data_IF_386662422965
#
_entry.id   IF_386662422965
#
_cell.length_a   1.000
_cell.length_b   1.000
_cell.length_c   1.000
_cell.angle_alpha   90.00
_cell.angle_beta   90.00
_cell.angle_gamma   90.00
#
_symmetry.space_group_name_H-M   'P 1'
#
loop_
_entity.id
_entity.type
_entity.pdbx_description
1 polymer ?
#
# COMPACT_ATOMS: atom_id res chain seq x y z
N UNK A 1 2.67 -20.78 -6.10
CA UNK A 1 4.29 -20.31 -6.25
C UNK A 1 4.15 -18.94 -7.54
N UNK A 2 4.43 -17.76 -6.70
CA UNK A 2 4.77 -16.49 -7.50
C UNK A 2 5.95 -16.64 -8.67
N UNK A 3 5.89 -17.12 -9.96
CA UNK A 3 6.40 -17.10 -11.15
C UNK A 3 7.08 -16.02 -11.02
N UNK A 4 7.97 -16.01 -11.62
CA UNK A 4 9.31 -14.96 -12.02
C UNK A 4 9.96 -14.96 -13.84
N UNK A 5 9.23 -13.69 -13.89
CA UNK A 5 9.38 -13.76 -15.51
C UNK A 5 10.85 -12.75 -16.41
N UNK A 6 11.81 -13.01 -16.46
CA UNK A 6 13.06 -12.59 -16.69
C UNK A 6 13.12 -11.19 -17.96
N UNK A 7 13.78 -9.57 -17.49
CA UNK A 7 14.12 -8.55 -18.64
C UNK A 7 14.85 -9.19 -19.11
N UNK A 8 16.21 -9.85 -18.86
CA UNK A 8 17.29 -9.84 -19.19
C UNK A 8 17.44 -10.55 -20.64
N UNK A 9 15.92 -11.47 -21.07
CA UNK A 9 15.55 -12.24 -22.25
C UNK A 9 15.64 -11.08 -23.68
N UNK A 10 15.04 -9.50 -23.22
CA UNK A 10 14.76 -8.65 -24.44
C UNK A 10 16.26 -7.92 -24.71
N UNK A 11 17.22 -8.05 -24.01
CA UNK A 11 18.30 -6.76 -24.14
C UNK A 11 18.42 -5.80 -23.34
N UNK A 12 17.43 -5.57 -22.49
CA UNK A 12 17.29 -4.46 -21.71
C UNK A 12 18.39 -4.41 -20.78
N UNK A 13 19.10 -3.32 -20.86
CA UNK A 13 20.12 -2.58 -20.21
C UNK A 13 20.12 -2.45 -18.43
N UNK A 14 18.72 -1.65 -18.12
CA UNK A 14 18.39 -1.38 -17.10
C UNK A 14 17.00 -1.97 -16.59
N UNK A 15 16.74 -1.89 -15.25
CA UNK A 15 15.14 -2.66 -14.61
C UNK A 15 15.00 -2.02 -13.43
N UNK A 16 13.38 -1.27 -13.39
CA UNK A 16 12.97 -0.84 -12.38
C UNK A 16 12.13 -1.88 -11.48
N UNK A 17 12.65 -2.16 -10.41
CA UNK A 17 11.70 -2.48 -9.16
C UNK A 17 10.77 -1.45 -8.39
N UNK A 18 9.31 -1.46 -9.49
CA UNK A 18 8.40 -0.30 -9.04
C UNK A 18 7.47 -0.81 -7.94
N UNK A 19 7.57 -0.75 -6.80
CA UNK A 19 5.92 -0.88 -6.02
C UNK A 19 4.75 -0.52 -6.57
N UNK A 20 3.93 -1.33 -6.91
CA UNK A 20 2.54 -1.11 -6.70
C UNK A 20 1.99 0.14 -5.46
N UNK A 21 2.62 -0.53 -4.13
CA UNK A 21 2.19 0.20 -2.62
C UNK A 21 2.40 1.40 -2.87
N UNK A 22 2.22 2.70 -2.96
CA UNK A 22 2.40 3.73 -2.65
C UNK A 22 3.16 4.16 -1.50
N UNK A 23 2.58 4.18 -0.33
CA UNK A 23 3.39 3.93 0.92
C UNK A 23 4.49 2.78 1.12
N UNK A 24 5.33 2.63 1.98
CA UNK A 24 6.38 1.40 2.14
C UNK A 24 5.71 1.01 3.20
N UNK A 25 6.03 -0.50 3.53
CA UNK A 25 5.91 -0.82 4.79
C UNK A 25 6.81 -2.10 4.33
N UNK A 26 7.67 -2.88 5.58
CA UNK A 26 8.47 -4.05 5.50
C UNK A 26 7.87 -5.44 5.30
N UNK A 27 6.17 -5.52 5.73
CA UNK A 27 5.28 -6.62 5.37
C UNK A 27 4.98 -6.62 3.49
N UNK A 28 5.01 -5.16 2.76
CA UNK A 28 4.42 -4.97 1.60
C UNK A 28 5.69 -4.81 0.70
N UNK A 29 5.82 -3.57 -0.04
CA UNK A 29 7.14 -3.32 -0.87
C UNK A 29 8.60 -3.94 -0.16
N UNK A 30 9.06 -4.05 0.81
CA UNK A 30 9.76 -4.86 1.82
C UNK A 30 10.09 -6.04 1.74
N UNK A 31 8.91 -6.64 1.46
CA UNK A 31 8.91 -7.85 1.32
C UNK A 31 8.87 -8.20 -0.01
N UNK A 32 8.88 -7.75 -0.72
CA UNK A 32 8.70 -8.00 -2.15
C UNK A 32 10.43 -7.91 -2.89
N UNK A 33 11.13 -6.45 -2.47
CA UNK A 33 12.28 -6.15 -2.93
C UNK A 33 13.08 -7.31 -1.82
N UNK A 34 12.75 -7.95 -0.84
CA UNK A 34 13.80 -9.46 0.02
C UNK A 34 13.85 -10.77 -1.05
N UNK A 35 12.34 -10.32 -1.58
CA UNK A 35 12.14 -11.57 -2.65
C UNK A 35 12.99 -11.78 -3.49
N UNK A 36 12.92 -10.19 -4.24
CA UNK A 36 14.10 -9.89 -5.39
C UNK A 36 15.85 -9.86 -5.01
N UNK A 37 15.94 -9.45 -3.62
CA UNK A 37 17.17 -9.67 -3.25
C UNK A 37 17.79 -11.25 -3.30
N UNK A 38 16.29 -12.06 -2.36
CA UNK A 38 17.38 -13.72 -2.28
C UNK A 38 17.14 -14.33 -3.17
N UNK A 39 16.27 -14.33 -4.73
CA UNK A 39 16.04 -15.00 -5.62
C UNK A 39 17.53 -14.85 -6.61
N UNK A 40 18.15 -13.77 -6.35
CA UNK A 40 19.38 -13.54 -6.73
C UNK A 40 20.33 -14.20 -6.19
N UNK A 41 20.40 -13.75 -4.89
CA UNK A 41 21.66 -13.86 -3.91
C UNK A 41 21.87 -15.63 -4.40
N UNK A 42 20.84 -15.94 -4.04
CA UNK A 42 21.40 -17.34 -4.60
C UNK A 42 21.07 -18.55 -5.59
N UNK A 43 21.28 -17.13 -6.73
CA UNK A 43 21.84 -17.37 -8.21
C UNK A 43 22.87 -16.61 -8.71
N UNK A 44 24.02 -17.44 -9.13
CA UNK A 44 25.53 -16.15 -8.76
C UNK A 44 26.10 -16.49 -10.02
N UNK A 45 25.71 -15.13 -10.52
CA UNK A 45 25.72 -15.22 -11.85
C UNK A 45 26.40 -13.67 -12.52
N UNK A 46 26.63 -13.42 -13.29
CA UNK A 46 27.03 -11.72 -13.96
C UNK A 46 25.67 -11.10 -14.93
N UNK A 47 25.16 -10.38 -14.69
CA UNK A 47 23.88 -9.37 -15.64
C UNK A 47 24.16 -8.16 -16.03
N UNK A 48 24.66 -7.90 -17.22
CA UNK A 48 24.82 -5.98 -17.29
C UNK A 48 23.61 -5.62 -16.81
N UNK A 49 22.15 -6.08 -16.36
CA UNK A 49 21.20 -5.27 -16.02
C UNK A 49 21.55 -4.26 -14.89
N UNK A 50 21.50 -3.26 -15.02
CA UNK A 50 21.70 -2.30 -13.92
C UNK A 50 20.26 -2.21 -13.30
N UNK A 51 20.28 -2.34 -11.87
CA UNK A 51 18.80 -2.26 -11.05
C UNK A 51 19.14 -1.02 -10.31
N UNK A 52 16.93 -1.01 -10.00
CA UNK A 52 16.90 0.45 -9.49
C UNK A 52 15.44 0.04 -8.80
N UNK A 53 15.10 0.69 -8.35
CA UNK A 53 13.87 0.47 -6.92
C UNK A 53 12.89 2.22 -6.81
N UNK A 54 11.73 1.73 -7.13
CA UNK A 54 10.83 2.72 -6.62
C UNK A 54 9.36 1.81 -5.72
N UNK A 55 10.77 2.61 -3.96
CA UNK A 55 10.29 1.73 -3.00
C UNK A 55 8.88 2.24 -2.63
N UNK A 56 8.77 3.75 -2.94
CA UNK A 56 7.57 4.70 -1.74
C UNK A 56 7.27 5.70 -2.76
N UNK A 57 6.15 6.08 -3.01
CA UNK A 57 5.40 7.11 -4.06
C UNK A 57 3.96 7.76 -3.46
N UNK A 58 3.49 7.58 -2.24
CA UNK A 58 2.30 8.32 -2.31
C UNK A 58 1.70 9.98 -2.12
N UNK A 59 2.85 10.41 -1.77
CA UNK A 59 2.71 11.88 -2.16
C UNK A 59 3.30 12.39 -3.51
N UNK A 60 2.58 11.57 -4.54
CA UNK A 60 2.73 11.62 -5.65
C UNK A 60 1.22 12.80 -5.73
N UNK A 61 1.72 13.93 -6.78
CA UNK A 61 0.69 15.26 -7.00
C UNK A 61 -0.40 14.29 -7.52
N UNK A 62 -0.63 13.89 -9.02
CA UNK A 62 -1.66 13.16 -9.69
C UNK A 62 -1.58 12.00 -8.88
N UNK A 63 -1.63 11.51 -7.92
CA UNK A 63 -1.77 10.21 -6.80
C UNK A 63 -2.85 10.94 -5.78
N UNK A 64 -2.49 12.19 -5.34
CA UNK A 64 -3.35 12.88 -4.28
C UNK A 64 -4.21 13.57 -5.25
N UNK A 65 -4.60 14.12 -6.57
CA UNK A 65 -5.85 14.49 -7.03
C UNK A 65 -6.15 13.44 -7.55
N UNK A 66 -6.00 11.91 -8.04
CA UNK A 66 -6.69 11.07 -7.95
C UNK A 66 -7.92 10.74 -7.14
N UNK A 67 -7.50 10.29 -6.17
CA UNK A 67 -8.13 10.48 -4.72
C UNK A 67 -9.20 11.34 -4.63
N UNK A 68 -8.69 13.06 -4.41
CA UNK A 68 -9.26 13.71 -4.14
C UNK A 68 -10.46 13.99 -5.21
N UNK A 69 -10.43 13.87 -6.57
CA UNK A 69 -11.09 13.70 -7.79
C UNK A 69 -12.63 12.50 -7.38
N UNK A 70 -12.09 11.11 -7.61
CA UNK A 70 -12.76 9.93 -6.28
C UNK A 70 -13.50 10.22 -5.40
N UNK A 71 -13.03 11.10 -4.39
CA UNK A 71 -14.10 11.63 -3.72
C UNK A 71 -14.91 12.54 -4.04
N UNK A 72 -14.67 13.67 -4.42
CA UNK A 72 -15.92 14.16 -5.38
C UNK A 72 -16.87 13.92 -5.78
N UNK A 73 -16.24 12.91 -6.42
CA UNK A 73 -17.54 12.29 -7.57
C UNK A 73 -18.26 11.32 -6.40
N UNK A 74 -17.98 10.79 -5.41
CA UNK A 74 -19.01 10.52 -4.11
C UNK A 74 -19.28 11.22 -3.34
N UNK A 75 -18.87 12.14 -3.15
CA UNK A 75 -19.79 13.80 -2.26
C UNK A 75 -20.90 14.22 -3.40
N UNK A 76 -21.06 13.88 -4.62
CA UNK A 76 -22.12 14.55 -5.59
C UNK A 76 -22.91 13.70 -5.26
N UNK A 77 -23.04 12.13 -4.99
CA UNK A 77 -23.89 10.90 -4.91
C UNK A 77 -24.94 11.37 -3.24
N UNK A 78 -24.23 12.06 -2.61
CA UNK A 78 -25.09 12.73 -1.29
C UNK A 78 -25.98 14.31 -2.14
N UNK A 79 -27.03 14.35 -1.37
CA UNK A 79 -27.95 15.84 -1.08
C UNK A 79 -27.29 16.71 -0.64
N UNK A 80 -27.09 18.23 -1.58
CA UNK A 80 -26.86 19.18 -1.26
C UNK A 80 -26.47 19.35 0.17
N UNK A 81 -27.82 19.34 0.92
CA UNK A 81 -28.25 20.04 2.24
C UNK A 81 -26.67 18.76 3.61
N UNK A 82 -26.92 17.90 3.13
CA UNK A 82 -25.91 16.60 3.40
C UNK A 82 -24.41 16.45 3.41
N UNK A 83 -24.24 17.09 1.68
CA UNK A 83 -22.51 16.84 1.80
C UNK A 83 -21.65 17.29 2.57
N UNK A 84 -21.57 18.26 2.92
CA UNK A 84 -20.71 18.90 3.88
C UNK A 84 -20.34 18.28 5.40
N UNK A 85 -21.46 17.63 5.77
CA UNK A 85 -21.76 16.73 6.90
C UNK A 85 -21.11 15.57 6.67
N UNK A 86 -20.99 15.00 5.63
CA UNK A 86 -20.41 13.55 5.19
C UNK A 86 -19.13 13.53 5.70
N UNK A 87 -18.59 12.14 6.14
CA UNK A 87 -17.49 11.92 7.11
C UNK A 87 -16.83 11.23 6.65
N UNK A 88 -15.65 11.54 6.19
CA UNK A 88 -14.24 10.52 5.30
C UNK A 88 -13.62 9.96 6.56
N UNK A 89 -13.72 8.29 6.00
CA UNK A 89 -13.06 7.61 6.81
C UNK A 89 -12.22 6.89 5.46
N UNK A 90 -10.77 7.30 5.76
CA UNK A 90 -9.68 6.50 5.21
C UNK A 90 -9.07 5.65 5.84
N UNK A 91 -9.54 4.23 4.56
CA UNK A 91 -9.43 3.01 5.44
C UNK A 91 -8.35 2.90 4.37
N UNK A 92 -6.90 2.37 5.55
CA UNK A 92 -5.54 1.04 5.35
C UNK A 92 -5.93 -0.07 5.80
N UNK A 93 -5.62 -1.02 5.37
CA UNK A 93 -5.11 -1.98 6.02
C UNK A 93 -4.06 -2.02 7.23
N UNK A 94 -4.65 -2.60 8.39
CA UNK A 94 -4.05 -1.90 9.74
C UNK A 94 -2.64 -3.17 10.11
N UNK A 95 -1.59 -2.65 10.88
CA UNK A 95 -0.61 -3.39 11.48
C UNK A 95 -0.48 -4.16 12.40
N UNK A 96 0.22 -5.18 12.82
CA UNK A 96 0.21 -5.87 14.08
C UNK A 96 1.45 -4.67 15.20
N UNK A 97 0.56 -4.06 15.95
CA UNK A 97 1.66 -3.32 16.54
C UNK A 97 2.67 -3.37 17.37
N UNK A 98 3.43 -4.84 16.98
CA UNK A 98 4.32 -5.46 17.03
C UNK A 98 5.45 -4.31 16.17
N UNK A 99 4.95 -4.34 14.87
CA UNK A 99 5.41 -3.85 13.60
C UNK A 99 5.37 -2.29 13.87
N UNK A 100 4.63 -1.66 13.75
CA UNK A 100 4.82 -0.40 14.00
C UNK A 100 5.54 0.15 15.39
N UNK A 101 5.66 -0.66 16.46
CA UNK A 101 6.91 -0.09 16.83
C UNK A 101 8.06 -0.49 17.10
N UNK A 102 8.21 -1.37 15.99
CA UNK A 102 9.77 -1.66 15.50
C UNK A 102 10.15 -0.42 14.46
N UNK A 103 9.23 0.64 14.35
CA UNK A 103 9.44 1.64 13.33
C UNK A 103 9.35 1.11 11.75
N UNK A 104 7.92 0.22 11.64
CA UNK A 104 7.79 0.63 10.20
C UNK A 104 6.70 1.84 9.67
N UNK A 105 7.54 2.16 8.89
CA UNK A 105 7.04 3.92 8.46
C UNK A 105 5.55 4.02 7.66
N UNK A 106 5.23 2.80 7.40
CA UNK A 106 3.56 2.58 6.83
C UNK A 106 2.12 3.34 7.37
N UNK A 107 2.24 4.30 8.64
CA UNK A 107 0.95 4.93 9.28
C UNK A 107 1.41 5.99 9.19
N UNK A 108 2.86 6.08 9.12
CA UNK A 108 3.42 7.67 9.03
C UNK A 108 2.64 7.95 7.61
N UNK A 109 2.83 7.44 6.27
CA UNK A 109 3.24 7.55 5.04
C UNK A 109 1.80 7.32 4.48
N UNK A 110 1.17 6.51 4.85
CA UNK A 110 -0.58 6.55 4.76
C UNK A 110 -1.05 8.19 5.20
N UNK A 111 -0.32 8.62 6.84
CA UNK A 111 -1.00 9.77 7.06
C UNK A 111 -0.87 11.10 6.47
N UNK A 112 0.58 10.77 6.07
CA UNK A 112 1.41 11.93 4.84
C UNK A 112 0.25 12.05 3.61
N UNK A 113 -0.19 10.54 2.95
CA UNK A 113 -1.17 10.56 1.95
C UNK A 113 -2.55 11.09 1.88
N UNK A 114 -2.61 11.04 3.35
CA UNK A 114 -4.42 11.40 3.90
C UNK A 114 -4.44 13.01 3.59
N UNK A 115 -3.43 13.23 4.64
CA UNK A 115 -3.29 15.14 4.58
C UNK A 115 -3.17 15.67 3.54
N UNK A 116 -2.21 15.13 1.85
CA UNK A 116 -2.34 15.33 0.95
C UNK A 116 -3.30 15.57 0.48
N UNK A 117 -4.26 14.66 0.25
CA UNK A 117 -5.63 14.53 -0.46
C UNK A 117 -6.44 15.49 0.76
N UNK A 118 -6.89 15.64 1.62
CA UNK A 118 -7.34 16.76 2.06
C UNK A 118 -6.82 18.07 1.89
N UNK A 119 -5.86 18.50 1.61
CA UNK A 119 -5.38 19.65 1.09
C UNK A 119 -6.00 19.94 -0.16
N UNK A 120 -5.81 18.77 -0.94
CA UNK A 120 -6.51 18.78 -2.24
C UNK A 120 -7.98 18.86 -2.40
N UNK A 121 -8.70 18.77 -1.40
CA UNK A 121 -9.88 18.87 -1.25
C UNK A 121 -10.34 19.79 0.22
N UNK A 122 -9.26 20.70 -0.04
CA UNK A 122 -9.51 21.95 0.90
C UNK A 122 -10.21 21.74 1.98
N UNK A 123 -9.97 21.01 2.64
CA UNK A 123 -10.59 20.50 4.43
C UNK A 123 -11.81 20.58 3.93
N UNK A 124 -12.88 20.06 2.80
CA UNK A 124 -14.12 20.33 3.01
C UNK A 124 -14.97 19.74 3.61
N UNK A 125 -14.25 18.81 4.10
CA UNK A 125 -15.32 17.96 5.05
C UNK A 125 -14.54 16.94 6.31
N UNK A 126 -15.13 16.80 7.29
CA UNK A 126 -14.38 16.07 8.67
C UNK A 126 -14.23 14.62 8.31
N UNK A 127 -12.90 14.22 8.74
CA UNK A 127 -12.31 13.18 8.04
C UNK A 127 -11.30 12.74 9.35
N UNK A 128 -11.26 11.30 9.33
CA UNK A 128 -10.28 10.20 9.79
C UNK A 128 -9.79 8.77 9.59
N UNK A 129 -8.07 8.89 9.58
CA UNK A 129 -7.63 7.37 9.25
C UNK A 129 -7.88 6.67 10.39
N UNK A 130 -8.47 5.36 8.98
CA UNK A 130 -9.10 4.00 10.21
C UNK A 130 -8.24 2.69 9.71
N UNK A 131 -8.45 1.82 10.56
CA UNK A 131 -7.56 0.70 10.07
C UNK A 131 -8.36 -0.78 9.92
N UNK A 132 -8.26 -1.48 8.17
CA UNK A 132 -9.41 -2.60 8.30
C UNK A 132 -8.34 -3.92 8.17
N UNK A 133 -9.13 -4.88 8.36
CA UNK A 133 -8.74 -6.61 7.69
C UNK A 133 -7.42 -6.72 9.33
N UNK A 134 -8.17 -6.56 10.52
CA UNK A 134 -7.19 -7.23 11.88
C UNK A 134 -7.64 -8.78 11.63
N UNK A 135 -6.70 -9.44 11.44
CA UNK A 135 -6.29 -10.86 11.58
C UNK A 135 -6.07 -10.91 13.04
N UNK A 136 -6.86 -12.24 13.65
CA UNK A 136 -6.42 -12.69 14.81
C UNK A 136 -5.83 -12.02 16.55
N UNK A 137 -5.74 -12.51 17.08
CA UNK A 137 -6.12 -12.27 18.91
C UNK A 137 -5.26 -11.21 18.74
N UNK A 138 -3.86 -10.91 17.87
CA UNK A 138 -2.97 -10.10 18.65
C UNK A 138 -2.95 -8.00 18.43
N UNK A 139 -2.78 -7.33 19.20
CA UNK A 139 -2.76 -6.27 19.06
C UNK A 139 -2.51 -5.48 17.53
N UNK A 140 -3.69 -4.81 16.81
CA UNK A 140 -2.91 -4.17 15.97
C UNK A 140 -3.71 -2.68 15.98
N UNK A 141 -2.85 -2.37 14.95
CA UNK A 141 -3.06 -0.83 14.93
C UNK A 141 -4.46 -0.30 15.14
N UNK A 142 -4.54 0.53 15.81
CA UNK A 142 -6.75 1.66 15.82
C UNK A 142 -6.68 2.64 15.51
N UNK A 143 -8.14 3.52 15.76
CA UNK A 143 -9.11 2.41 15.45
C UNK A 143 -9.35 1.48 14.57
N UNK A 144 -9.75 0.95 14.61
CA UNK A 144 -10.49 -0.35 13.45
C UNK A 144 -11.28 0.07 12.89
N UNK A 145 -11.61 -0.13 11.37
CA UNK A 145 -12.92 1.08 10.84
C UNK A 145 -14.23 0.18 11.04
N UNK A 146 -14.34 -0.70 11.31
CA UNK A 146 -15.86 -0.66 12.13
C UNK A 146 -16.52 -0.29 13.36
N UNK A 147 -15.16 -0.19 14.42
CA UNK A 147 -15.31 0.35 15.24
C UNK A 147 -15.37 1.94 15.34
N UNK A 148 -14.86 2.69 14.58
CA UNK A 148 -14.95 3.89 14.12
C UNK A 148 -16.34 4.42 13.30
N UNK A 149 -16.74 3.43 12.28
CA UNK A 149 -18.22 3.70 11.93
C UNK A 149 -18.97 3.51 13.54
N UNK A 150 -18.71 2.52 13.88
CA UNK A 150 -20.08 2.40 14.69
C UNK A 150 -20.02 3.71 16.29
N UNK A 151 -18.65 4.24 16.64
CA UNK A 151 -18.25 5.47 17.34
C UNK A 151 -18.81 6.28 16.59
N UNK A 152 -18.85 6.37 15.42
CA UNK A 152 -19.22 7.74 14.56
C UNK A 152 -20.81 7.72 14.67
N UNK A 153 -21.27 6.78 14.64
CA UNK A 153 -23.18 6.74 14.14
C UNK A 153 -23.42 7.37 15.79
N UNK A 154 -23.70 6.50 16.69
CA UNK A 154 -23.13 6.86 17.79
C UNK A 154 -23.29 8.24 18.37
N UNK A 155 -22.46 9.17 18.14
CA UNK A 155 -22.51 10.31 18.05
C UNK A 155 -22.75 11.17 17.04
N UNK A 156 -24.14 10.79 16.33
CA UNK A 156 -25.46 11.45 15.15
C UNK A 156 -24.54 11.18 13.67
N UNK A 157 -23.16 10.87 13.47
CA UNK A 157 -22.48 10.96 12.50
C UNK A 157 -22.99 9.85 11.60
N UNK A 158 -24.17 9.90 10.55
CA UNK A 158 -24.44 9.07 9.92
C UNK A 158 -24.47 8.90 8.52
N UNK A 159 -23.88 10.06 7.49
CA UNK A 159 -23.59 9.87 6.44
C UNK A 159 -22.10 9.75 6.31
N UNK A 160 -21.19 8.84 5.34
CA UNK A 160 -19.75 8.51 5.56
C UNK A 160 -19.48 7.86 4.13
N UNK A 161 -17.68 8.28 3.44
CA UNK A 161 -17.86 7.57 2.55
C UNK A 161 -16.26 6.83 3.22
N UNK A 162 -15.98 5.71 2.93
CA UNK A 162 -15.10 4.99 3.12
C UNK A 162 -13.96 5.31 1.74
N UNK A 163 -12.81 5.31 2.15
CA UNK A 163 -11.60 5.78 0.65
C UNK A 163 -10.66 4.77 1.17
N UNK A 164 -10.07 3.55 0.54
CA UNK A 164 -9.43 2.77 0.53
C UNK A 164 -7.80 3.23 0.28
N UNK A 165 -7.73 4.20 0.64
CA UNK A 165 -6.29 5.29 0.76
C UNK A 165 -4.63 4.52 0.71
N UNK A 166 -4.54 3.36 0.85
CA UNK A 166 -3.41 2.69 0.67
C UNK A 166 -3.38 1.34 -0.69
N UNK A 167 -4.33 1.17 -0.99
CA UNK A 167 -4.16 0.32 -2.23
C UNK A 167 -4.63 0.96 -4.01
N UNK A 168 -3.84 0.74 -4.90
CA UNK A 168 -4.39 1.28 -5.82
C UNK A 168 -5.37 0.72 -6.94
N UNK A 169 -6.37 -0.26 -6.88
CA UNK A 169 -6.93 -0.97 -7.47
C UNK A 169 -7.22 -1.50 -6.49
N UNK A 170 -9.19 -1.99 -6.90
CA UNK A 170 -9.77 -2.99 -6.21
C UNK A 170 -9.75 -4.12 -6.32
N UNK A 171 -9.78 -4.97 -5.61
CA UNK A 171 -9.67 -6.34 -5.47
C UNK A 171 -10.31 -7.05 -4.66
N UNK A 172 -10.94 -8.08 -4.73
CA UNK A 172 -12.46 -8.77 -3.72
C UNK A 172 -12.06 -8.86 -2.51
N UNK A 173 -11.17 -8.68 -1.29
CA UNK A 173 -11.29 -8.85 -0.59
C UNK A 173 -11.40 -7.18 -0.15
N UNK A 174 -11.33 -6.26 -0.54
CA UNK A 174 -11.34 -4.73 -0.20
C UNK A 174 -12.82 -4.64 -0.62
N UNK A 175 -13.14 -5.32 -1.47
CA UNK A 175 -14.59 -5.01 -2.04
C UNK A 175 -15.28 -5.60 -1.02
N UNK A 176 -15.35 -6.65 -0.41
CA UNK A 176 -16.04 -7.43 0.18
C UNK A 176 -15.79 -6.64 1.61
N UNK A 177 -15.19 -6.48 2.37
CA UNK A 177 -14.97 -5.77 3.93
C UNK A 177 -15.63 -4.60 3.80
N UNK A 178 -15.70 -3.56 2.98
CA UNK A 178 -15.54 -1.88 2.22
C UNK A 178 -17.20 -2.34 1.85
N UNK A 179 -17.79 -3.07 0.70
CA UNK A 179 -19.42 -2.32 0.47
C UNK A 179 -20.14 -3.89 1.31
N UNK A 180 -19.57 -4.98 1.90
CA UNK A 180 -20.64 -5.45 2.36
C UNK A 180 -20.28 -5.19 4.09
N UNK A 181 -19.39 -6.40 4.26
CA UNK A 181 -19.37 -6.13 6.12
C UNK A 181 -19.19 -4.66 6.14
N UNK A 182 -18.56 -3.19 6.13
CA UNK A 182 -18.76 -2.35 6.64
C UNK A 182 -19.89 -1.48 6.30
N UNK A 183 -19.84 -1.36 4.84
CA UNK A 183 -21.02 -0.07 4.44
C UNK A 183 -22.31 -0.72 4.16
N UNK A 184 -22.72 -2.08 4.35
CA UNK A 184 -24.19 -2.90 4.38
C UNK A 184 -23.77 -3.64 5.91
N UNK A 185 -23.19 -4.09 6.25
CA UNK A 185 -23.69 -4.95 7.37
C UNK A 185 -23.54 -4.40 8.84
N UNK A 186 -22.50 -3.95 9.32
CA UNK A 186 -22.13 -2.80 10.14
C UNK A 186 -23.22 -1.32 10.22
N UNK A 187 -23.18 -0.99 9.19
CA UNK A 187 -24.22 -0.04 8.56
C UNK A 187 -25.42 -0.26 8.59
N UNK A 188 -25.76 -0.72 8.60
CA UNK A 188 -27.41 -1.58 8.86
C UNK A 188 -27.68 -1.43 11.00
N UNK A 189 -26.24 -2.41 11.37
CA UNK A 189 -26.30 -2.88 12.78
C UNK A 189 -26.37 -1.15 13.64
N UNK A 190 -25.68 -0.46 12.88
CA UNK A 190 -25.69 0.72 13.98
C UNK A 190 -26.62 2.00 13.36
N UNK A 191 -27.19 1.66 11.96
CA UNK A 191 -27.73 2.87 11.62
C UNK A 191 -27.56 3.72 11.15
N UNK A 192 -26.74 3.46 10.23
CA UNK A 192 -26.43 4.60 9.41
C UNK A 192 -27.02 4.79 8.40
N UNK A 193 -27.37 6.49 7.29
CA UNK A 193 -28.10 6.51 6.86
C UNK A 193 -27.54 6.48 5.64
N UNK A 194 -26.64 6.53 5.11
CA UNK A 194 -25.43 6.01 4.06
C UNK A 194 -24.09 5.95 4.52
N UNK A 195 -23.24 5.24 3.48
CA UNK A 195 -21.86 4.52 3.72
C UNK A 195 -21.88 4.26 2.03
N UNK A 196 -21.08 5.15 1.64
CA UNK A 196 -21.08 4.51 0.23
C UNK A 196 -19.31 4.51 0.29
N UNK A 197 -18.57 3.86 -0.91
CA UNK A 197 -17.26 3.44 -1.02
C UNK A 197 -16.75 4.42 -2.28
N UNK A 198 -15.65 5.09 -2.27
CA UNK A 198 -14.68 5.88 -3.21
C UNK A 198 -14.11 4.76 -3.69
N UNK A 199 -14.11 5.14 -5.53
CA UNK A 199 -13.34 3.84 -6.30
C UNK A 199 -12.09 4.12 -5.90
N UNK A 200 -11.05 3.01 -6.05
CA UNK A 200 -9.55 2.94 -6.15
C UNK A 200 -9.02 3.50 -7.29
N UNK A 201 -7.95 4.20 -7.32
CA UNK A 201 -7.53 4.40 -8.87
C UNK A 201 -7.98 3.63 -10.02
N UNK A 202 -7.77 2.36 -9.75
CA UNK A 202 -7.60 1.65 -11.13
C UNK A 202 -7.27 1.72 -11.97
N UNK A 203 -8.01 2.65 -13.41
CA UNK A 203 -7.75 2.73 -14.38
C UNK A 203 -7.75 4.20 -14.50
N UNK A 204 -7.91 4.95 -13.76
CA UNK A 204 -7.76 6.57 -13.61
C UNK A 204 -7.53 7.51 -14.38
N UNK A 205 -7.23 8.16 -15.45
CA UNK A 205 -6.43 8.88 -15.99
C UNK A 205 -5.31 9.24 -15.48
N UNK A 206 -5.60 10.34 -14.18
CA UNK A 206 -4.18 11.11 -13.11
C UNK A 206 -3.51 9.67 -12.06
N UNK A 207 -4.43 8.19 -12.58
CA UNK A 207 -3.41 7.12 -11.87
C UNK A 207 -2.30 7.04 -12.51
N UNK A 208 -2.57 6.96 -13.93
CA UNK A 208 -1.66 6.70 -15.00
C UNK A 208 -0.43 7.26 -15.32
N UNK A 209 -0.88 8.73 -14.91
CA UNK A 209 -0.15 9.73 -15.17
C UNK A 209 0.44 9.89 -14.19
N UNK A 210 0.16 9.30 -12.49
CA UNK A 210 1.06 9.03 -11.31
C UNK A 210 2.24 8.56 -11.56
N UNK A 211 1.72 7.46 -12.35
CA UNK A 211 2.42 6.02 -12.49
C UNK A 211 3.94 6.14 -14.00
N UNK A 212 3.64 7.31 -14.95
CA UNK A 212 4.29 8.13 -15.26
C UNK A 212 5.18 9.01 -15.10
N UNK A 213 4.63 9.86 -14.36
CA UNK A 213 5.90 10.84 -13.43
C UNK A 213 6.72 10.10 -12.43
N UNK A 214 6.28 9.44 -12.48
CA UNK A 214 6.87 8.55 -10.74
C UNK A 214 8.28 8.32 -11.36
N UNK A 215 7.86 6.87 -12.56
CA UNK A 215 8.48 6.40 -13.43
C UNK A 215 10.08 7.63 -14.09
N UNK A 216 9.00 8.36 -14.74
CA UNK A 216 10.00 9.34 -15.36
C UNK A 216 10.69 10.11 -14.57
N UNK A 217 10.37 10.43 -13.86
CA UNK A 217 11.76 11.38 -12.90
C UNK A 217 12.72 10.07 -11.88
N UNK A 218 12.24 8.93 -11.56
CA UNK A 218 13.21 7.97 -11.36
C UNK A 218 14.21 7.63 -12.59
N UNK A 219 13.98 7.88 -13.87
CA UNK A 219 14.90 7.33 -15.33
C UNK A 219 15.69 8.36 -15.28
N UNK A 220 15.53 9.71 -15.07
CA UNK A 220 15.87 10.99 -15.20
C UNK A 220 16.80 11.32 -13.51
N UNK A 221 16.75 11.02 -12.90
CA UNK A 221 17.28 11.62 -11.54
C UNK A 221 18.99 10.81 -11.60
N UNK A 222 18.76 9.55 -12.25
CA UNK A 222 19.61 8.62 -12.15
C UNK A 222 19.87 7.63 -10.72
N UNK A 223 18.86 8.28 -9.74
CA UNK A 223 18.70 7.80 -8.66
C UNK A 223 18.26 5.86 -8.52
N UNK A 224 18.79 5.09 -7.83
CA UNK A 224 19.18 4.04 -7.77
C UNK A 224 17.83 3.32 -6.93
N UNK A 225 17.54 4.25 -5.33
CA UNK A 225 16.17 3.81 -4.47
C UNK A 225 16.40 5.30 -3.65
N UNK A 226 14.79 5.55 -3.27
CA UNK A 226 15.00 6.66 -2.21
C UNK A 226 16.18 6.64 -0.83
N UNK A 227 16.33 7.49 -0.15
CA UNK A 227 17.14 7.64 0.79
C UNK A 227 16.56 7.15 2.16
N UNK A 228 15.56 7.14 2.23
CA UNK A 228 14.41 5.87 3.14
C UNK A 228 14.45 4.66 3.51
N UNK A 229 15.18 4.22 1.85
CA UNK A 229 15.01 2.85 1.36
C UNK A 229 16.20 2.21 2.16
N UNK A 230 17.42 3.10 2.31
CA UNK A 230 18.47 2.62 2.51
C UNK A 230 18.35 2.57 4.37
N UNK A 231 17.61 2.80 4.81
CA UNK A 231 17.75 2.58 6.35
C UNK A 231 16.49 1.55 6.65
N UNK A 232 16.79 0.82 7.68
CA UNK A 232 15.83 -0.42 8.45
C UNK A 232 15.22 0.03 9.36
N UNK A 233 14.47 -0.12 10.00
CA UNK A 233 13.51 0.14 11.02
C UNK A 233 14.31 0.17 12.35
N UNK A 234 14.12 1.37 13.03
CA UNK A 234 15.57 1.45 14.27
C UNK A 234 15.53 0.01 14.96
N UNK A 235 14.31 -0.55 15.47
CA UNK A 235 14.38 -2.15 15.90
C UNK A 235 14.03 -3.49 15.28
N UNK A 236 15.33 -3.17 13.72
CA UNK A 236 14.79 -4.61 12.66
C UNK A 236 15.82 -5.42 13.48
N UNK A 237 14.75 -6.54 12.61
CA UNK A 237 15.41 -8.00 13.53
C UNK A 237 16.08 -8.77 12.51
N UNK A 238 15.35 -8.63 10.78
CA UNK A 238 15.07 -9.38 10.10
C UNK A 238 16.58 -9.36 9.26
N UNK A 239 17.24 -10.37 9.24
CA UNK A 239 18.73 -11.08 8.43
C UNK A 239 18.23 -10.06 6.82
N UNK A 240 17.48 -10.54 6.36
CA UNK A 240 17.06 -10.10 5.09
C UNK A 240 16.85 -8.78 4.53
N UNK A 241 16.32 -8.22 6.00
CA UNK A 241 16.03 -6.51 5.68
C UNK A 241 17.90 -5.80 5.46
N UNK A 242 18.52 -6.19 6.17
CA UNK A 242 20.04 -5.94 6.27
C UNK A 242 20.51 -6.43 4.90
N UNK A 243 20.32 -7.36 4.32
CA UNK A 243 21.56 -8.06 3.55
C UNK A 243 20.49 -7.32 2.33
N UNK A 244 19.37 -6.86 1.85
CA UNK A 244 18.82 -6.37 0.76
C UNK A 244 19.26 -4.63 0.52
N UNK A 245 19.78 -4.46 1.56
CA UNK A 245 19.88 -2.94 1.93
C UNK A 245 22.05 -2.78 2.26
N UNK A 246 22.56 -3.42 2.34
CA UNK A 246 24.06 -3.51 2.55
C UNK A 246 25.05 -3.17 1.38
N UNK A 247 24.43 -3.23 0.08
CA UNK A 247 25.10 -2.58 -1.07
C UNK A 247 24.76 -1.17 -1.14
N UNK A 248 25.42 -0.19 -0.65
CA UNK A 248 25.22 1.51 -0.32
C UNK A 248 26.43 1.47 -1.60
N UNK A 249 25.56 2.11 -2.80
CA UNK A 249 26.77 2.49 -3.90
C UNK A 249 27.13 3.82 -3.53
N UNK A 250 28.27 3.32 -2.63
CA UNK A 250 28.97 4.78 -2.90
C UNK A 250 30.66 4.11 -2.73
N UNK A 251 31.17 5.02 -4.18
CA UNK A 251 32.81 4.80 -4.85
C UNK A 251 32.74 3.50 -5.56
N UNK A 252 31.89 3.22 -6.38
CA UNK A 252 32.37 2.45 -7.80
C UNK A 252 30.73 2.18 -8.48
N UNK A 253 31.03 2.25 -9.32
CA UNK A 253 29.66 2.12 -10.82
C UNK A 253 29.26 1.37 -10.91
N UNK A 254 29.52 0.13 -9.87
CA UNK A 254 29.90 -1.77 -10.40
C UNK A 254 29.42 -2.26 -9.19
N UNK A 255 29.01 -2.08 -8.32
CA UNK A 255 28.58 -2.69 -6.71
C UNK A 255 27.36 -2.78 -6.61
N UNK A 256 26.42 -1.67 -6.99
CA UNK A 256 24.94 -2.03 -6.69
C UNK A 256 24.53 -2.92 -7.74
N UNK A 257 24.12 -4.46 -7.15
CA UNK A 257 24.05 -5.57 -7.99
C UNK A 257 24.05 -6.35 -8.86
N UNK A 258 25.75 -6.16 -9.01
CA UNK A 258 26.43 -6.80 -10.16
C UNK A 258 27.19 -8.12 -10.09
N UNK A 259 26.24 -9.07 -9.01
CA UNK A 259 26.47 -10.71 -8.87
C UNK A 259 25.54 -11.24 -9.16
N UNK A 260 24.56 -10.33 -9.47
CA UNK A 260 23.06 -10.67 -9.62
C UNK A 260 22.13 -10.99 -11.11
N UNK A 261 22.13 -12.09 -11.63
CA UNK A 261 21.49 -12.48 -12.93
C UNK A 261 20.37 -13.26 -13.34
N UNK A 262 19.67 -13.55 -14.08
CA UNK A 262 18.51 -14.29 -14.41
C UNK A 262 17.40 -14.69 -13.69
N UNK A 263 16.20 -14.19 -14.28
CA UNK A 263 14.58 -14.92 -13.70
C UNK A 263 13.77 -13.97 -12.88
N UNK A 264 13.80 -12.71 -12.33
CA UNK A 264 12.37 -12.15 -12.38
C UNK A 264 11.52 -12.50 -12.18
N UNK A 265 10.16 -11.76 -12.12
CA UNK A 265 8.93 -11.33 -13.13
C UNK A 265 7.99 -10.15 -12.25
N UNK A 266 6.67 -9.43 -12.99
CA UNK A 266 6.05 -8.67 -12.23
C UNK A 266 4.57 -9.39 -11.71
N UNK A 267 3.98 -8.60 -11.55
CA UNK A 267 2.74 -8.90 -10.18
C UNK A 267 1.17 -9.41 -10.47
N UNK A 268 1.14 -9.79 -9.50
CA UNK A 268 -1.03 -9.41 -8.66
C UNK A 268 -1.39 -10.02 -7.90
N UNK A 269 -0.86 -10.74 -7.88
CA UNK A 269 -1.58 -12.27 -6.55
C UNK A 269 -1.12 -12.15 -5.10
N UNK A 270 -0.63 -11.25 -4.63
CA UNK A 270 -0.10 -11.24 -3.19
C UNK A 270 -0.82 -10.47 -1.79
N UNK A 271 -2.23 -10.49 -1.88
CA UNK A 271 -2.93 -9.63 -1.44
C UNK A 271 -3.51 -11.14 -0.37
N UNK A 272 -4.18 -12.01 -0.99
CA UNK A 272 -4.40 -13.52 -0.81
C UNK A 272 -3.57 -13.94 -0.11
N UNK A 273 -2.25 -14.56 -0.11
CA UNK A 273 -1.50 -15.19 0.04
C UNK A 273 -0.72 -15.21 1.28
N UNK A 274 -1.22 -13.81 2.18
CA UNK A 274 -0.48 -13.98 3.46
C UNK A 274 -1.35 -14.43 4.78
N UNK A 275 -2.73 -14.39 4.44
CA UNK A 275 -4.05 -14.66 5.28
C UNK A 275 -4.15 -16.88 5.64
N UNK A 276 -3.83 -17.59 4.62
CA UNK A 276 -3.93 -18.82 4.72
C UNK A 276 -3.23 -19.94 5.03
N UNK A 277 -2.04 -18.92 5.70
CA UNK A 277 -0.91 -20.07 6.88
C UNK A 277 -1.13 -20.23 7.95
N UNK A 278 -2.64 -20.35 8.46
CA UNK A 278 -2.94 -20.34 9.71
C UNK A 278 -4.04 -21.34 10.33
N UNK A 279 -4.81 -21.82 9.14
CA UNK A 279 -5.84 -22.94 9.17
C UNK A 279 -5.70 -24.10 9.31
N UNK A 280 -4.86 -24.55 8.65
CA UNK A 280 -4.59 -26.14 8.36
C UNK A 280 -3.82 -27.21 9.30
N UNK A 281 -3.56 -26.95 10.43
CA UNK A 281 -3.40 -27.82 11.56
C UNK A 281 -4.45 -27.98 13.03
N UNK A 282 -5.60 -29.13 12.13
CA UNK A 282 -5.80 -29.62 13.25
C UNK A 282 -7.41 -30.08 12.65
N UNK A 283 -6.75 -31.63 11.73
CA UNK A 283 -8.08 -32.42 11.68
C UNK A 283 -7.61 -33.99 12.17
N UNK A 284 -8.17 -34.69 13.18
CA UNK A 284 -7.69 -35.53 13.57
C UNK A 284 -8.37 -37.01 12.43
N UNK A 285 -7.27 -38.18 12.66
CA UNK A 285 -7.33 -39.01 11.57
C UNK A 285 -8.85 -39.71 12.24
N UNK A 286 -9.79 -39.94 11.84
CA UNK A 286 -10.99 -41.04 11.96
C UNK A 286 -11.71 -41.64 11.23
#
# INVERSE_FOLDING_TARGET
>A
MSRLISPGREGAENCVAFSQYPQYSCSTSGSSMNAIHKFYADRPTETKLKWSVIDRWGTNSFLVKCFAENIKKELEKFPDHQRKDVFILFSAHSLPLRQVQRGDPYSAEVGGTVQLVMQELGFSNPYRLVWQSKVGPLPWLSPATDDAIKGLVQRGRKNMILVPIAFTSDHIETLHELDIEYAQDVGKEVGAERILRCAAPNDHPLFIDALVDVASKHLGSGQRCSEQFLHNCPLCVNKSCFASKKHRPEADNTTCYTHLRFWIAINILQSISLQFTSSEKDAPIS
#
